data_IF_240394263269
#
_entry.id   IF_240394263269
#
_cell.length_a   1.000
_cell.length_b   1.000
_cell.length_c   1.000
_cell.angle_alpha   90.00
_cell.angle_beta   90.00
_cell.angle_gamma   90.00
#
_symmetry.space_group_name_H-M   'P 1'
#
loop_
_entity.id
_entity.type
_entity.pdbx_description
1 polymer ?
#
# COMPACT_ATOMS: atom_id res chain seq x y z
N UNK A 1 3.05 5.39 -17.01
CA UNK A 1 2.84 5.89 -15.75
C UNK A 1 1.92 5.73 -15.16
N UNK A 2 2.89 4.95 -13.83
CA UNK A 2 1.87 4.44 -12.45
C UNK A 2 0.67 5.18 -12.38
N UNK A 3 -0.68 4.62 -12.00
CA UNK A 3 -1.26 5.44 -11.36
C UNK A 3 -1.25 4.99 -9.80
N UNK A 4 -0.55 4.01 -9.29
CA UNK A 4 -0.97 3.57 -7.47
C UNK A 4 0.72 3.33 -7.28
N UNK A 5 1.40 3.37 -6.25
CA UNK A 5 2.40 3.30 -6.34
C UNK A 5 2.13 2.42 -4.51
N UNK A 6 2.84 1.67 -3.90
CA UNK A 6 2.71 1.09 -2.76
C UNK A 6 4.40 0.56 -2.71
N UNK A 7 4.18 1.57 -0.97
CA UNK A 7 5.68 1.72 -0.09
C UNK A 7 5.71 0.39 0.82
N UNK A 8 6.28 -0.21 0.20
CA UNK A 8 6.41 -1.66 1.25
C UNK A 8 7.64 -1.22 2.35
N UNK A 9 7.25 -0.86 3.83
CA UNK A 9 8.10 -0.54 4.97
C UNK A 9 8.18 1.17 4.71
N UNK A 10 8.46 1.35 6.52
CA UNK A 10 8.76 2.75 6.65
C UNK A 10 9.44 3.39 5.85
N UNK A 11 10.60 3.32 5.35
CA UNK A 11 11.83 3.41 4.59
C UNK A 11 11.33 4.34 3.59
N UNK A 12 10.99 3.55 2.54
CA UNK A 12 10.22 3.99 1.24
C UNK A 12 9.23 4.69 1.69
N UNK A 13 8.34 4.68 2.41
CA UNK A 13 7.11 5.75 2.84
C UNK A 13 8.02 6.75 3.49
N UNK A 14 8.71 7.05 3.99
CA UNK A 14 9.56 8.32 4.01
C UNK A 14 10.09 8.72 3.03
N UNK A 15 10.55 7.75 2.38
CA UNK A 15 11.44 8.71 0.96
C UNK A 15 10.30 9.77 -0.15
N UNK A 16 9.15 8.64 -0.13
CA UNK A 16 8.04 9.04 -1.07
C UNK A 16 7.21 10.12 -1.09
N UNK A 17 6.50 9.08 0.25
CA UNK A 17 5.63 10.14 0.80
C UNK A 17 5.52 11.45 1.74
N UNK A 18 6.77 11.21 2.74
CA UNK A 18 6.56 11.92 4.09
C UNK A 18 7.27 11.83 4.53
N UNK A 19 8.61 12.53 4.82
CA UNK A 19 9.84 12.22 6.10
C UNK A 19 9.37 11.67 7.72
N UNK A 20 8.20 12.76 8.20
CA UNK A 20 7.64 11.85 9.39
C UNK A 20 6.86 10.50 9.48
N UNK A 21 6.71 9.82 8.24
CA UNK A 21 5.94 8.72 7.97
C UNK A 21 6.22 7.93 8.89
N UNK A 22 5.04 7.91 9.60
CA UNK A 22 4.22 6.13 10.20
C UNK A 22 3.90 5.33 10.07
N UNK A 23 4.52 4.25 9.95
CA UNK A 23 4.18 2.80 9.20
C UNK A 23 3.21 2.42 10.44
N UNK A 24 3.38 1.96 11.70
CA UNK A 24 1.96 1.50 12.57
C UNK A 24 1.35 2.21 13.00
N UNK A 25 0.80 3.33 12.01
CA UNK A 25 -0.35 4.53 12.53
C UNK A 25 -1.48 4.76 10.76
N UNK A 26 -0.20 5.09 9.89
CA UNK A 26 -0.22 5.41 8.38
C UNK A 26 -0.50 4.33 7.48
N UNK A 27 -0.47 3.00 7.61
CA UNK A 27 -0.04 2.30 6.92
C UNK A 27 -1.95 1.69 6.64
N UNK A 28 -1.65 2.09 4.39
CA UNK A 28 -3.46 1.79 3.97
C UNK A 28 -3.87 2.67 4.20
N UNK A 29 -3.06 4.25 4.36
CA UNK A 29 -3.33 5.74 3.93
C UNK A 29 -3.42 5.79 2.61
N UNK A 30 -4.02 6.91 1.61
CA UNK A 30 -4.01 6.81 0.34
C UNK A 30 -3.50 8.28 0.53
N UNK A 31 -2.24 8.74 -0.08
CA UNK A 31 -2.05 10.39 -0.50
C UNK A 31 -1.80 10.25 -1.96
N UNK A 32 -2.21 11.34 -1.92
CA UNK A 32 -1.85 11.68 -3.92
C UNK A 32 -0.88 12.82 -4.30
N UNK A 33 0.25 12.26 -4.76
CA UNK A 33 1.11 13.42 -4.95
C UNK A 33 1.80 13.04 -6.60
N UNK A 34 1.78 14.54 -6.86
CA UNK A 34 2.24 14.39 -8.73
C UNK A 34 0.97 13.97 -9.29
N UNK A 35 -0.30 13.57 -9.13
CA UNK A 35 -0.90 12.91 -9.92
C UNK A 35 -0.73 11.34 -9.78
N UNK A 36 -0.71 11.01 -9.15
CA UNK A 36 -0.18 9.40 -8.45
C UNK A 36 -0.88 8.75 -7.27
N UNK A 37 -1.28 7.90 -7.52
CA UNK A 37 -1.73 7.65 -5.68
C UNK A 37 -0.73 6.85 -5.08
N UNK A 38 0.02 7.50 -3.66
CA UNK A 38 0.62 6.19 -2.23
C UNK A 38 0.28 6.07 -1.34
N UNK A 39 -0.08 4.56 -1.34
CA UNK A 39 0.19 3.90 -0.18
C UNK A 39 1.24 3.69 0.64
N UNK A 40 1.30 3.41 1.96
CA UNK A 40 2.34 2.04 2.54
C UNK A 40 1.42 0.84 3.09
N UNK A 41 2.35 0.00 3.24
CA UNK A 41 2.28 -1.37 3.83
C UNK A 41 3.18 -1.83 4.87
N UNK A 42 2.97 -2.70 5.41
CA UNK A 42 3.78 -3.51 6.32
C UNK A 42 5.09 -4.21 5.15
N UNK A 43 6.29 -3.89 5.67
CA UNK A 43 7.44 -4.84 4.68
C UNK A 43 6.56 -6.18 5.16
N UNK A 44 7.03 -7.18 4.04
CA UNK A 44 7.20 -8.50 4.33
C UNK A 44 7.85 -8.84 5.67
N UNK A 45 9.14 -8.92 5.70
CA UNK A 45 10.38 -9.12 6.72
C UNK A 45 9.52 -8.37 7.98
N UNK A 46 9.21 -7.46 8.06
CA UNK A 46 8.00 -7.53 9.70
C UNK A 46 6.85 -8.28 9.98
N UNK A 47 6.38 -8.66 8.77
CA UNK A 47 5.27 -9.88 8.66
C UNK A 47 5.83 -11.52 9.54
N UNK A 48 7.24 -11.51 8.47
CA UNK A 48 7.59 -12.82 9.18
C UNK A 48 7.77 -12.96 10.03
N UNK A 49 8.19 -11.48 10.78
CA UNK A 49 9.26 -11.77 12.43
C UNK A 49 7.93 -10.73 13.57
N UNK A 50 6.80 -10.81 12.98
CA UNK A 50 5.67 -10.48 13.84
C UNK A 50 4.25 -10.48 13.22
N UNK A 51 3.89 -11.80 13.71
CA UNK A 51 2.39 -12.30 12.75
C UNK A 51 0.90 -11.80 13.17
N UNK A 52 1.30 -10.98 14.41
CA UNK A 52 0.29 -9.82 14.64
C UNK A 52 -0.33 -9.08 14.04
N UNK A 53 0.48 -8.79 12.98
CA UNK A 53 0.55 -7.35 11.96
C UNK A 53 0.14 -8.05 10.76
N UNK A 54 -0.58 -9.38 10.67
CA UNK A 54 -1.09 -10.06 9.50
C UNK A 54 -2.30 -9.56 9.00
N UNK A 55 -3.43 -9.41 9.82
CA UNK A 55 -4.53 -9.18 10.05
C UNK A 55 -4.89 -7.15 9.15
N UNK A 56 -4.08 -6.72 9.78
CA UNK A 56 -4.03 -5.03 9.57
C UNK A 56 -3.50 -5.43 8.16
N UNK A 57 -2.35 -5.98 7.44
CA UNK A 57 -1.48 -5.74 6.10
C UNK A 57 -2.97 -6.12 4.53
N UNK A 58 -3.58 -7.70 5.88
CA UNK A 58 -4.25 -8.55 4.84
C UNK A 58 -5.80 -7.44 4.26
N UNK A 59 -5.99 -6.50 5.59
CA UNK A 59 -7.28 -5.20 5.28
C UNK A 59 -6.76 -4.21 4.34
N UNK A 60 -5.41 -4.24 4.54
CA UNK A 60 -5.25 -3.15 3.56
C UNK A 60 -4.89 -3.55 2.04
N UNK A 61 -4.51 -4.67 2.28
CA UNK A 61 -4.48 -5.31 0.75
C UNK A 61 -5.60 -5.44 0.24
N UNK A 62 -6.40 -5.69 0.93
CA UNK A 62 -7.92 -5.48 0.45
C UNK A 62 -8.48 -4.40 -0.02
N UNK A 63 -8.03 -3.06 0.66
CA UNK A 63 -7.83 -1.41 -0.01
C UNK A 63 -7.71 -1.61 -0.97
N UNK A 64 -6.03 -1.86 -1.12
CA UNK A 64 -5.11 -1.73 -2.53
C UNK A 64 -6.01 -2.50 -3.76
N UNK A 65 -6.83 -3.64 -3.37
CA UNK A 65 -7.24 -4.45 -4.40
C UNK A 65 -8.18 -3.19 -5.46
N UNK A 66 -9.33 -3.01 -3.71
CA UNK A 66 -10.55 -2.20 -4.31
C UNK A 66 -10.05 -1.05 -5.07
N UNK A 67 -8.76 0.07 -4.32
CA UNK A 67 -8.24 1.02 -4.85
C UNK A 67 -7.97 0.90 -6.98
N UNK A 68 -7.29 -0.35 -6.85
CA UNK A 68 -6.92 -1.06 -8.00
C UNK A 68 -7.87 -0.69 -8.87
N UNK A 69 -8.39 -1.65 -8.86
CA UNK A 69 -10.22 -2.22 -9.61
C UNK A 69 -11.07 -1.09 -9.59
N UNK A 70 -11.23 0.24 -8.73
CA UNK A 70 -11.30 1.45 -9.05
C UNK A 70 -10.77 2.41 -10.42
N UNK A 71 -9.47 2.29 -10.19
CA UNK A 71 -8.66 2.90 -11.07
C UNK A 71 -8.55 2.32 -12.59
N UNK A 72 -8.56 1.46 -12.38
CA UNK A 72 -8.29 0.20 -13.46
C UNK A 72 -10.21 0.31 -14.38
N UNK A 73 -9.51 0.33 -15.67
CA UNK A 73 -10.33 0.19 -16.98
C UNK A 73 -10.66 -0.82 -17.45
N UNK A 74 -9.66 -2.11 -16.79
CA UNK A 74 -10.04 -3.43 -17.21
C UNK A 74 -9.24 -3.89 -16.19
N UNK A 75 -10.47 -4.82 -15.71
CA UNK A 75 -10.71 -5.43 -14.11
C UNK A 75 -9.96 -7.18 -14.65
N UNK A 76 -10.27 -7.41 -16.11
CA UNK A 76 -9.65 -8.53 -16.21
C UNK A 76 -8.08 -8.42 -16.23
N UNK A 77 -7.55 -7.94 -16.42
CA UNK A 77 -5.81 -8.17 -16.47
C UNK A 77 -5.58 -8.56 -15.12
N UNK A 78 -5.82 -8.60 -14.09
CA UNK A 78 -5.76 -9.35 -12.46
C UNK A 78 -6.29 -10.26 -12.17
N UNK A 79 -7.31 -11.06 -12.56
CA UNK A 79 -7.70 -12.16 -12.23
C UNK A 79 -6.56 -12.77 -11.80
N UNK A 80 -6.21 -13.27 -10.70
CA UNK A 80 -5.16 -13.89 -9.25
C UNK A 80 -5.82 -15.05 -9.29
N UNK A 81 -5.85 -16.23 -10.06
CA UNK A 81 -6.58 -17.37 -9.90
C UNK A 81 -6.23 -17.86 -8.02
#
# INVERSE_FOLDING_TARGET
RPKIIVCLGRIAAMRLIKEDFKISREHGQWVEKGGMLFTALYHPSALLRDVTKRPDTFRDLKKLQAKVLEVTEDPKRYDIP
#
